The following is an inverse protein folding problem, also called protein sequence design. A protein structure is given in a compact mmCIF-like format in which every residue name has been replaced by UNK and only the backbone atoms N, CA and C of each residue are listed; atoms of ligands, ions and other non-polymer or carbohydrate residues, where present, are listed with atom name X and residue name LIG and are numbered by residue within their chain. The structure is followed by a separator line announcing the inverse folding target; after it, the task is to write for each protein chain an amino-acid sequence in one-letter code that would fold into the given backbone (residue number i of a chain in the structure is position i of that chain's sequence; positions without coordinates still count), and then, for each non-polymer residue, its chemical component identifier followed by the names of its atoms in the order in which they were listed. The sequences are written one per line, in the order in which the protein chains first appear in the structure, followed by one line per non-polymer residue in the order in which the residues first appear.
data_IF_849639777110
#
_entry.id   IF_849639777110
#
_cell.length_a   1.000
_cell.length_b   1.000
_cell.length_c   1.000
_cell.angle_alpha   90.00
_cell.angle_beta   90.00
_cell.angle_gamma   90.00
#
_symmetry.space_group_name_H-M   'P 1'
#
loop_
_entity.id
_entity.type
_entity.pdbx_description
1 polymer ?
#
# COMPACT_ATOMS: atom_id res chain seq x y z
N UNK A 1 10.61 16.85 -20.51
CA UNK A 1 9.73 17.63 -19.11
C UNK A 1 10.98 17.25 -18.11
N UNK A 2 11.56 18.11 -17.66
CA UNK A 2 12.29 17.19 -16.22
C UNK A 2 11.73 16.00 -15.43
N UNK A 3 12.01 15.26 -14.85
CA UNK A 3 12.13 13.58 -13.70
C UNK A 3 11.09 14.48 -12.80
N UNK A 4 11.76 15.72 -11.66
CA UNK A 4 10.70 16.25 -10.81
C UNK A 4 9.33 16.44 -11.04
N UNK A 5 8.92 17.03 -12.79
CA UNK A 5 7.73 17.52 -13.08
C UNK A 5 7.56 16.37 -13.55
N UNK A 6 7.93 15.26 -13.74
CA UNK A 6 7.12 14.09 -14.24
C UNK A 6 6.43 13.47 -12.48
N UNK A 7 7.38 13.11 -11.99
CA UNK A 7 7.26 12.63 -10.51
C UNK A 7 5.78 13.89 -9.99
N UNK A 8 5.85 14.97 -9.97
CA UNK A 8 4.75 15.88 -9.11
C UNK A 8 3.56 15.85 -10.00
N UNK A 9 3.50 15.73 -11.13
CA UNK A 9 2.35 15.35 -11.90
C UNK A 9 1.36 14.22 -11.68
N UNK A 10 2.18 12.77 -11.45
CA UNK A 10 1.93 11.82 -10.80
C UNK A 10 1.26 11.71 -9.20
N UNK A 11 1.84 12.62 -8.26
CA UNK A 11 1.42 12.64 -7.03
C UNK A 11 0.30 13.55 -6.87
N UNK A 12 0.18 14.66 -7.85
CA UNK A 12 -0.18 15.57 -7.58
C UNK A 12 -2.31 14.83 -8.41
N UNK A 13 -1.76 14.19 -9.08
CA UNK A 13 -3.20 13.19 -10.16
C UNK A 13 -3.84 12.21 -9.10
N UNK A 14 -2.80 11.71 -7.98
CA UNK A 14 -2.82 10.84 -7.12
C UNK A 14 -3.70 11.12 -5.83
N UNK A 15 -3.29 12.34 -5.35
CA UNK A 15 -3.49 12.92 -4.52
C UNK A 15 -5.29 13.72 -4.51
N UNK A 16 -5.13 14.38 -5.79
CA UNK A 16 -6.97 14.30 -6.39
C UNK A 16 -7.38 13.81 -6.43
N UNK A 17 -7.47 11.89 -7.18
CA UNK A 17 -8.02 11.60 -7.14
C UNK A 17 -8.51 10.42 -5.91
N UNK A 18 -7.88 10.36 -4.97
CA UNK A 18 -7.77 10.39 -3.48
C UNK A 18 -8.71 11.19 -2.51
N UNK A 19 -9.36 12.51 -2.62
CA UNK A 19 -9.74 13.26 -2.33
C UNK A 19 -10.93 13.74 -3.04
N UNK A 20 -10.62 13.36 -4.27
CA UNK A 20 -12.54 13.61 -4.96
C UNK A 20 -13.32 12.00 -4.88
N UNK A 21 -12.28 10.89 -4.29
CA UNK A 21 -13.23 9.67 -4.76
C UNK A 21 -13.43 9.36 -6.79
N UNK A 22 -12.69 9.97 -7.43
CA UNK A 22 -12.97 9.83 -8.92
C UNK A 22 -12.22 8.27 -8.80
N UNK A 23 -13.16 7.38 -9.32
CA UNK A 23 -13.07 6.26 -10.27
C UNK A 23 -11.63 6.16 -10.64
N UNK A 24 -10.87 5.62 -10.79
CA UNK A 24 -9.80 5.20 -11.94
C UNK A 24 -10.01 3.29 -12.24
N UNK A 25 -10.90 3.51 -13.38
CA UNK A 25 -11.32 1.81 -13.50
C UNK A 25 -10.24 0.87 -13.39
N UNK A 26 -9.89 -0.13 -12.74
CA UNK A 26 -8.92 -1.20 -13.01
C UNK A 26 -9.91 -2.45 -12.07
N UNK A 27 -9.80 -3.75 -13.13
CA UNK A 27 -9.93 -4.78 -12.68
C UNK A 27 -9.34 -5.76 -11.18
N UNK A 28 -10.10 -5.44 -10.03
CA UNK A 28 -9.58 -5.56 -9.39
C UNK A 28 -9.79 -7.64 -8.66
N UNK A 29 -9.10 -8.27 -8.73
CA UNK A 29 -8.97 -9.52 -8.15
C UNK A 29 -9.32 -9.62 -6.78
N UNK A 30 -9.49 -8.88 -6.18
CA UNK A 30 -9.73 -9.00 -4.57
C UNK A 30 -10.87 -9.41 -3.51
N UNK A 31 -11.07 -10.30 -2.99
CA UNK A 31 -12.22 -10.98 -2.51
C UNK A 31 -12.54 -9.81 -1.45
N UNK A 32 -13.62 -9.15 -1.86
CA UNK A 32 -13.92 -7.65 -1.56
C UNK A 32 -14.63 -7.55 -0.56
N UNK A 33 -15.45 -8.76 -0.15
CA UNK A 33 -16.01 -9.40 0.90
C UNK A 33 -15.14 -9.44 2.39
N UNK A 34 -14.34 -10.04 1.67
CA UNK A 34 -13.41 -10.52 3.01
C UNK A 34 -12.49 -9.12 3.94
N UNK A 35 -11.87 -8.49 2.82
CA UNK A 35 -11.23 -7.08 2.85
C UNK A 35 -11.79 -6.46 3.69
N UNK A 36 -13.37 -6.29 3.25
CA UNK A 36 -14.27 -5.37 4.40
C UNK A 36 -14.25 -5.87 5.81
N UNK A 37 -13.85 -7.21 5.83
CA UNK A 37 -13.96 -7.44 7.71
C UNK A 37 -12.91 -6.69 8.63
N UNK A 38 -11.67 -6.36 7.84
CA UNK A 38 -10.93 -5.65 8.61
C UNK A 38 -10.20 -4.37 8.02
N UNK A 39 -10.13 -4.23 6.34
CA UNK A 39 -10.09 -2.70 5.77
C UNK A 39 -11.12 -1.84 5.90
N UNK A 40 -10.98 -0.40 6.21
CA UNK A 40 -12.05 0.40 6.45
C UNK A 40 -12.60 1.09 4.88
N UNK A 41 -13.41 1.16 4.74
CA UNK A 41 -14.15 1.83 3.38
C UNK A 41 -13.39 2.35 2.75
N UNK A 42 -12.92 3.51 3.20
CA UNK A 42 -12.25 4.88 2.81
C UNK A 42 -11.06 4.31 2.60
N UNK A 43 -10.48 3.28 2.95
CA UNK A 43 -8.67 3.04 2.09
C UNK A 43 -9.14 2.09 0.67
N UNK A 44 -9.95 1.25 0.52
CA UNK A 44 -10.94 0.23 -0.43
C UNK A 44 -10.97 1.10 -1.15
N UNK A 45 -11.57 2.39 -1.25
CA UNK A 45 -12.10 3.61 -1.50
C UNK A 45 -11.34 4.03 -3.05
N UNK A 46 -10.16 4.32 -2.55
CA UNK A 46 -8.88 4.90 -2.99
C UNK A 46 -7.91 3.64 -3.22
N UNK A 47 -8.40 2.79 -3.69
CA UNK A 47 -7.43 1.37 -4.11
C UNK A 47 -7.19 2.07 -5.58
N UNK A 48 -6.62 1.95 -6.36
CA UNK A 48 -5.88 2.61 -7.69
C UNK A 48 -4.96 1.51 -8.38
N UNK A 49 -4.86 0.28 -8.05
CA UNK A 49 -3.91 -0.63 -8.60
C UNK A 49 -4.82 -1.19 -9.64
N UNK A 50 -4.20 -1.91 -10.30
CA UNK A 50 -4.51 -3.05 -11.41
C UNK A 50 -5.04 -4.14 -11.31
N UNK A 51 -5.27 -4.41 -10.18
CA UNK A 51 -5.42 -6.13 -10.22
C UNK A 51 -5.05 -6.23 -8.32
N UNK A 52 -4.55 -7.68 -8.17
CA UNK A 52 -4.30 -7.90 -6.77
C UNK A 52 -2.84 -8.70 -7.04
N UNK A 53 -1.68 -8.08 -6.28
CA UNK A 53 -0.68 -8.21 -6.76
C UNK A 53 -0.23 -9.90 -6.46
N UNK A 54 0.23 -10.74 -7.33
CA UNK A 54 0.00 -12.19 -7.23
C UNK A 54 1.36 -12.63 -6.62
N UNK A 55 2.09 -12.08 -6.02
CA UNK A 55 3.15 -12.17 -4.71
C UNK A 55 2.68 -12.52 -3.37
N UNK A 56 1.32 -11.53 -2.99
CA UNK A 56 0.19 -11.63 -1.96
C UNK A 56 0.08 -13.15 -1.31
N UNK A 57 0.01 -14.07 -2.70
CA UNK A 57 -0.34 -15.65 -2.68
C UNK A 57 0.64 -16.00 -2.62
N UNK A 58 2.37 -15.76 -1.93
CA UNK A 58 3.09 -16.48 -1.81
C UNK A 58 3.83 -15.99 0.25
N UNK A 59 3.03 -15.17 0.12
CA UNK A 59 3.20 -15.06 1.82
C UNK A 59 3.61 -15.75 2.95
N UNK A 60 4.34 -15.41 3.39
CA UNK A 60 4.71 -16.53 4.26
C UNK A 60 4.10 -16.05 6.01
N UNK A 61 3.78 -16.44 7.14
CA UNK A 61 3.88 -16.10 8.68
C UNK A 61 5.10 -15.46 8.97
N UNK A 62 5.55 -14.43 9.33
CA UNK A 62 6.74 -13.88 10.04
C UNK A 62 7.47 -12.95 9.05
N UNK A 63 7.19 -12.68 7.82
CA UNK A 63 7.89 -12.34 6.62
C UNK A 63 7.83 -11.04 6.93
N UNK A 64 8.94 -10.40 5.97
CA UNK A 64 9.05 -8.71 6.09
C UNK A 64 8.23 -8.80 4.92
N UNK A 65 7.63 -7.35 4.52
CA UNK A 65 6.90 -7.39 2.83
C UNK A 65 6.93 -5.77 2.31
N UNK A 66 7.57 -5.64 1.67
CA UNK A 66 7.71 -3.83 0.95
C UNK A 66 6.41 -3.96 -0.10
N UNK A 67 5.84 -3.36 0.08
CA UNK A 67 5.07 -2.51 -1.20
C UNK A 67 5.49 -1.07 -1.59
N UNK A 68 5.55 -1.24 -2.97
CA UNK A 68 6.23 0.08 -3.79
C UNK A 68 4.92 0.39 -4.48
N UNK A 69 4.86 2.02 -3.85
CA UNK A 69 3.89 2.59 -4.62
C UNK A 69 2.22 2.31 -3.50
N UNK A 70 2.78 1.86 -2.46
CA UNK A 70 1.39 1.38 -1.99
C UNK A 70 0.09 2.21 -1.51
N UNK A 71 0.50 3.36 -1.60
CA UNK A 71 -1.34 4.56 -1.93
C UNK A 71 -1.68 4.59 -0.45
N UNK A 72 -3.37 4.44 -0.30
CA UNK A 72 -3.71 4.25 0.55
C UNK A 72 -3.63 2.72 1.41
N UNK A 73 -2.90 2.09 1.18
CA UNK A 73 -2.17 0.45 1.63
C UNK A 73 -3.19 -0.33 1.53
N UNK A 74 -4.41 -0.95 0.65
CA UNK A 74 -4.88 -2.17 0.71
C UNK A 74 -4.05 -3.30 0.61
N UNK A 75 -2.71 -3.42 -0.04
CA UNK A 75 -1.96 -4.21 -0.16
C UNK A 75 -1.42 -4.12 0.80
N UNK A 76 -0.94 -3.30 1.25
CA UNK A 76 -0.30 -3.38 2.71
C UNK A 76 -1.12 -4.11 3.73
N UNK A 77 -2.07 -3.92 3.86
CA UNK A 77 -2.95 -4.23 4.91
C UNK A 77 -3.22 -5.88 4.61
N UNK A 78 -3.80 -6.17 3.58
CA UNK A 78 -3.80 -7.71 3.11
C UNK A 78 -2.37 -8.32 3.68
N UNK A 79 -1.37 -7.97 3.23
CA UNK A 79 0.12 -8.64 3.39
C UNK A 79 0.28 -8.37 4.95
N UNK A 80 -0.61 -7.64 5.69
CA UNK A 80 -0.22 -7.30 7.44
C UNK A 80 -1.29 -8.87 7.84
N UNK A 81 -2.28 -8.99 7.41
CA UNK A 81 -3.09 -10.15 7.65
C UNK A 81 -2.02 -11.52 7.27
N UNK A 82 -1.52 -11.99 6.37
CA UNK A 82 -1.52 -12.67 5.43
C UNK A 82 0.25 -12.96 6.36
N UNK A 83 1.17 -12.21 6.57
CA UNK A 83 2.57 -12.69 7.50
C UNK A 83 1.88 -12.50 9.02
N UNK A 84 0.89 -12.40 9.57
CA UNK A 84 0.46 -12.26 10.60
C UNK A 84 1.22 -11.18 12.25
N UNK A 85 0.75 -11.29 13.37
CA UNK A 85 1.18 -10.09 14.43
C UNK A 85 3.03 -10.11 14.62
N UNK A 86 4.06 -11.52 13.96
CA UNK A 86 4.97 -11.58 14.42
C UNK A 86 5.63 -10.96 13.00
N UNK A 87 4.88 -11.20 12.03
CA UNK A 87 5.80 -10.11 10.78
C UNK A 87 5.67 -9.30 10.49
N UNK A 88 5.93 -8.10 9.48
CA UNK A 88 6.17 -7.03 8.94
C UNK A 88 5.54 -6.41 7.98
N UNK A 89 5.07 -5.33 7.66
CA UNK A 89 5.00 -4.40 5.89
C UNK A 89 5.13 -3.48 6.16
N UNK A 90 6.47 -2.88 5.01
CA UNK A 90 6.24 -1.30 4.82
C UNK A 90 5.91 -1.05 3.56
N UNK A 91 5.14 -0.41 3.61
CA UNK A 91 4.47 0.72 2.62
C UNK A 91 5.74 1.88 2.07
N UNK A 92 5.56 2.22 0.87
CA UNK A 92 6.22 3.21 0.46
C UNK A 92 5.07 4.39 -0.65
N UNK A 93 5.25 5.34 -0.48
CA UNK A 93 4.74 6.57 -1.42
C UNK A 93 5.07 7.45 -1.43
N UNK A 94 5.07 7.95 -2.68
CA UNK A 94 5.36 9.68 -2.69
C UNK A 94 4.57 10.56 -2.13
N UNK A 95 2.98 10.29 -1.94
CA UNK A 95 2.06 11.15 -1.81
C UNK A 95 1.40 11.47 -0.63
N UNK A 96 1.69 12.71 -0.15
CA UNK A 96 1.44 12.89 1.24
C UNK A 96 -0.21 12.68 1.76
N UNK A 97 -1.18 12.54 0.83
CA UNK A 97 -2.71 12.52 0.82
C UNK A 97 -2.53 11.06 0.84
N UNK A 98 -1.70 10.01 0.31
CA UNK A 98 -1.91 8.69 0.62
C UNK A 98 -1.26 8.30 1.43
N UNK A 99 -0.31 8.79 2.34
CA UNK A 99 0.34 8.17 3.56
C UNK A 99 -0.50 9.05 4.58
N UNK A 100 -1.21 10.23 4.58
CA UNK A 100 -1.97 10.07 5.64
C UNK A 100 -3.08 9.25 6.08
N UNK A 101 -4.00 8.59 4.96
CA UNK A 101 -5.26 8.18 4.93
C UNK A 101 -4.22 6.97 5.49
N UNK A 102 -3.31 6.19 4.82
CA UNK A 102 -2.70 4.82 5.35
C UNK A 102 -2.19 5.13 6.40
N UNK A 103 -1.60 5.57 7.11
CA UNK A 103 -0.97 6.35 8.47
C UNK A 103 -2.50 6.08 9.61
N UNK A 104 -3.45 6.68 8.98
CA UNK A 104 -4.83 6.80 9.79
C UNK A 104 -5.21 5.58 10.29
N UNK A 105 -5.17 4.83 9.21
CA UNK A 105 -5.91 3.46 9.89
C UNK A 105 -4.99 2.23 9.93
N UNK A 106 -3.76 2.75 10.27
CA UNK A 106 -2.71 0.86 10.55
C UNK A 106 -3.31 0.34 12.33
N UNK A 107 -4.14 1.39 12.75
CA UNK A 107 -4.32 0.83 14.38
C UNK A 107 -5.80 0.33 14.18
N UNK A 108 -6.53 0.73 13.13
CA UNK A 108 -8.09 0.57 13.27
C UNK A 108 -8.01 -1.18 12.44
N UNK A 109 -6.90 -1.30 11.40
CA UNK A 109 -6.94 -2.62 10.74
C UNK A 109 -6.18 -3.40 11.93
N UNK A 110 -5.18 -2.89 12.39
CA UNK A 110 -4.38 -3.70 13.48
C UNK A 110 -5.53 -4.24 14.70
N UNK A 111 -6.20 -3.59 15.20
CA UNK A 111 -7.53 -3.62 16.10
C UNK A 111 -8.61 -5.33 15.33
N UNK A 112 -8.70 -4.54 13.98
CA UNK A 112 -9.93 -5.34 13.43
C UNK A 112 -9.06 -6.61 13.69
N UNK A 113 -7.75 -6.97 13.24
CA UNK A 113 -7.15 -8.16 13.02
C UNK A 113 -6.91 -8.93 14.45
N UNK A 114 -7.05 -7.86 15.14
CA UNK A 114 -6.82 -9.19 16.70
C UNK A 114 -5.61 -8.82 17.30
N UNK A 115 -4.45 -7.67 16.95
CA UNK A 115 -3.38 -7.48 16.59
C UNK A 115 -3.31 -6.24 18.06
N UNK A 116 -2.09 -6.92 19.19
CA UNK A 116 -2.17 -5.70 20.55
C UNK A 116 -1.05 -4.55 19.68
N UNK A 117 -0.85 -4.16 18.88
CA UNK A 117 0.02 -3.02 17.38
C UNK A 117 -0.16 -3.67 16.40
N UNK A 118 -0.17 -2.36 15.65
CA UNK A 118 0.10 -2.44 14.13
C UNK A 118 1.30 -3.06 13.66
N UNK A 119 1.54 -3.94 12.93
CA UNK A 119 3.02 -4.36 11.98
C UNK A 119 3.05 -3.93 10.82
N UNK A 120 2.32 -2.52 10.31
CA UNK A 120 2.39 -1.85 9.16
C UNK A 120 2.70 -0.18 9.79
N UNK A 121 4.09 -0.18 8.84
CA UNK A 121 4.65 0.69 8.24
C UNK A 121 4.44 1.99 7.38
N UNK A 122 4.09 3.39 6.82
CA UNK A 122 4.05 3.64 5.81
C UNK A 122 5.58 4.88 5.76
N UNK A 123 5.92 4.55 4.81
CA UNK A 123 7.25 5.30 4.52
C UNK A 123 7.49 6.21 3.28
N UNK A 124 7.17 7.76 3.78
CA UNK A 124 7.45 8.27 2.71
C UNK A 124 8.97 8.09 1.60
N UNK A 125 8.54 7.94 0.50
CA UNK A 125 9.83 7.97 -0.53
C UNK A 125 9.23 7.60 -2.32
N UNK A 126 10.16 7.47 -2.88
CA UNK A 126 10.32 7.21 -4.48
C UNK A 126 10.36 5.34 -4.40
N UNK A 127 10.32 4.73 -5.65
CA UNK A 127 10.32 3.89 -5.62
C UNK A 127 11.90 3.46 -6.01
N UNK A 128 13.07 4.31 -6.66
CA UNK A 128 14.52 4.24 -7.00
C UNK A 128 14.87 4.79 -5.60
N UNK A 129 14.84 5.13 -4.81
CA UNK A 129 15.54 5.49 -3.68
C UNK A 129 15.40 4.75 -2.00
N UNK A 130 13.95 3.93 -2.37
CA UNK A 130 13.15 3.61 -1.29
C UNK A 130 14.24 3.72 0.29
N UNK A 131 13.32 4.32 0.89
CA UNK A 131 14.00 4.16 2.69
C UNK A 131 13.68 2.45 3.11
N UNK A 132 14.44 1.90 2.87
CA UNK A 132 14.59 0.12 3.32
C UNK A 132 16.02 0.10 3.36
N UNK A 133 16.19 -0.81 4.77
CA UNK A 133 17.48 -1.47 4.82
C UNK A 133 18.38 -2.10 4.14
N UNK A 134 19.48 -2.73 3.42
CA UNK A 134 19.86 -3.49 2.80
C UNK A 134 19.27 -4.76 3.65
N UNK A 135 19.12 -6.14 2.56
CA UNK A 135 18.91 -7.74 3.05
C UNK A 135 17.55 -7.45 3.98
N UNK A 136 16.97 -6.90 4.00
CA UNK A 136 15.90 -6.75 5.06
C UNK A 136 14.72 -7.22 4.93
N UNK A 137 14.08 -7.28 3.58
CA UNK A 137 13.26 -7.56 3.15
C UNK A 137 13.01 -9.05 2.41
N UNK A 138 11.74 -9.62 2.66
CA UNK A 138 11.99 -10.90 2.24
C UNK A 138 10.67 -11.30 1.08
N UNK A 139 10.23 -10.34 1.04
CA UNK A 139 9.54 -9.76 -0.26
C UNK A 139 8.82 -8.34 -0.66
N UNK A 140 8.96 -8.55 -2.29
CA UNK A 140 8.60 -6.99 -2.75
C UNK A 140 7.79 -6.97 -3.48
N UNK A 141 6.37 -6.63 -3.14
CA UNK A 141 5.38 -5.98 -4.25
C UNK A 141 5.12 -4.93 -4.91
N UNK A 142 4.24 -4.78 -5.87
CA UNK A 142 3.90 -3.52 -5.99
C UNK A 142 2.59 -3.68 -7.50
N UNK A 143 2.24 -2.82 -7.42
CA UNK A 143 0.20 -2.82 -8.20
C UNK A 143 0.60 -1.69 -9.21
N UNK A 144 1.28 -1.76 -10.39
CA UNK A 144 0.94 -1.21 -11.63
C UNK A 144 1.16 0.50 -11.00
N UNK A 145 2.34 1.16 -10.77
CA UNK A 145 3.15 2.01 -10.32
C UNK A 145 4.50 2.24 -11.02
N UNK A 146 5.22 0.74 -11.06
CA UNK A 146 6.73 0.89 -11.64
C UNK A 146 6.77 1.84 -13.17
N UNK A 147 5.70 1.59 -13.90
CA UNK A 147 5.28 1.34 -14.96
C UNK A 147 5.01 3.62 -15.40
N UNK A 148 5.37 3.94 -14.02
CA UNK A 148 5.18 5.42 -13.60
C UNK A 148 6.50 6.33 -13.16
N UNK A 149 7.29 5.08 -13.20
CA UNK A 149 8.59 5.77 -12.49
C UNK A 149 9.30 6.13 -13.83
N UNK A 150 9.95 7.27 -13.62
CA UNK A 150 10.54 8.08 -14.67
C UNK A 150 11.65 7.61 -14.96
#
# INVERSE_FOLDING_TARGET
MPIDEITQKVSDRYAKAATTGEQMCCPTSYDMAHLKTFIPEEVLKISYGCGTPAGLKTVQAGETVLDIGSGGGIDCFEASRLVGPAGRVIGIDMTDTMLEIARKNTSIVAANLGYSASNVEFRKGLADTMPVEDAAIDLIISNCVINLAP
#
